data_IF_953473697292
#
_entry.id   IF_953473697292
#
_cell.length_a   1.000
_cell.length_b   1.000
_cell.length_c   1.000
_cell.angle_alpha   90.00
_cell.angle_beta   90.00
_cell.angle_gamma   90.00
#
_symmetry.space_group_name_H-M   'P 1'
#
loop_
_entity.id
_entity.type
_entity.pdbx_description
1 polymer ?
#
# COMPACT_ATOMS: atom_id res chain seq x y z
N UNK A 1 -1.48 7.90 -22.18
CA UNK A 1 -1.27 8.94 -21.02
C UNK A 1 -3.39 8.86 -20.45
N UNK A 2 -2.63 8.37 -18.54
CA UNK A 2 -3.89 8.21 -18.13
C UNK A 2 -4.50 9.57 -18.46
N UNK A 3 -5.87 9.67 -18.30
CA UNK A 3 -6.56 11.12 -18.19
C UNK A 3 -6.42 11.70 -16.65
N UNK A 4 -6.12 13.02 -17.30
CA UNK A 4 -6.10 13.50 -15.84
C UNK A 4 -6.98 13.37 -14.61
N UNK A 5 -7.72 13.06 -14.82
CA UNK A 5 -8.76 12.34 -13.28
C UNK A 5 -8.59 11.26 -13.13
N UNK A 6 -7.36 10.09 -13.26
CA UNK A 6 -7.45 9.04 -12.40
C UNK A 6 -6.24 9.15 -11.96
N UNK A 7 -5.80 10.21 -10.83
CA UNK A 7 -4.75 9.69 -10.06
C UNK A 7 -5.76 10.61 -9.24
N UNK A 8 -5.42 9.66 -7.55
CA UNK A 8 -5.60 10.27 -5.99
C UNK A 8 -4.84 11.79 -5.96
N UNK A 9 -5.68 13.53 -6.35
CA UNK A 9 -4.96 14.28 -6.03
C UNK A 9 -5.44 14.98 -4.26
N UNK A 10 -5.93 14.59 -4.13
CA UNK A 10 -6.65 14.77 -2.56
C UNK A 10 -6.90 13.90 -1.85
N UNK A 11 -6.67 13.85 -0.31
CA UNK A 11 -7.30 12.89 1.07
C UNK A 11 -8.16 13.68 1.86
N UNK A 12 -9.18 13.94 1.90
CA UNK A 12 -9.53 14.66 3.46
C UNK A 12 -9.62 12.88 4.80
N UNK A 13 -9.08 13.35 6.20
CA UNK A 13 -9.50 11.84 7.01
C UNK A 13 -9.62 13.34 8.11
N UNK A 14 -10.65 12.67 8.83
CA UNK A 14 -11.48 13.11 9.91
C UNK A 14 -11.32 11.77 10.93
N UNK A 15 -10.72 12.05 12.44
CA UNK A 15 -11.19 11.48 13.23
C UNK A 15 -11.03 9.65 13.30
N UNK A 16 -9.28 9.60 12.69
CA UNK A 16 -8.82 7.93 12.38
C UNK A 16 -7.39 8.38 13.27
N UNK A 17 -7.24 6.86 13.75
CA UNK A 17 -6.02 6.62 14.92
C UNK A 17 -5.34 8.22 15.37
N UNK A 18 -4.20 8.57 15.51
CA UNK A 18 -3.60 9.86 15.72
C UNK A 18 -4.23 10.85 14.78
N UNK A 19 -4.96 11.22 13.72
CA UNK A 19 -5.25 12.34 12.91
C UNK A 19 -6.96 12.67 13.41
N UNK A 20 -6.63 14.04 13.80
CA UNK A 20 -7.94 14.82 14.06
C UNK A 20 -8.40 15.38 12.96
N UNK A 21 -8.01 15.60 12.26
CA UNK A 21 -8.06 16.88 10.76
C UNK A 21 -6.75 16.10 10.00
N UNK A 22 -7.06 15.59 8.69
CA UNK A 22 -6.10 16.04 7.96
C UNK A 22 -6.27 16.27 6.40
N UNK A 23 -5.76 17.54 5.53
CA UNK A 23 -6.40 17.73 4.59
C UNK A 23 -5.38 17.71 2.94
N UNK A 24 -4.64 16.65 2.53
CA UNK A 24 -3.75 16.93 1.95
C UNK A 24 -3.80 16.52 0.32
N UNK A 25 -3.01 17.67 -0.96
CA UNK A 25 -3.27 17.24 -1.52
C UNK A 25 -1.80 16.74 -2.47
N UNK A 26 -1.70 15.69 -3.59
CA UNK A 26 -0.84 14.71 -3.56
C UNK A 26 -0.35 14.87 -5.00
N UNK A 27 1.47 15.29 -5.44
CA UNK A 27 1.93 14.69 -6.13
C UNK A 27 2.15 13.73 -6.67
N UNK A 28 3.09 13.58 -7.93
CA UNK A 28 3.38 12.60 -8.07
C UNK A 28 4.35 11.92 -7.32
N UNK A 29 4.70 11.81 -6.55
CA UNK A 29 5.96 11.85 -5.61
C UNK A 29 5.67 12.50 -4.35
N UNK A 30 5.62 12.00 -3.28
CA UNK A 30 5.22 12.32 -2.31
C UNK A 30 5.82 12.19 -0.84
N UNK A 31 7.09 12.91 -0.03
CA UNK A 31 8.01 12.26 0.63
C UNK A 31 7.03 13.11 2.29
N UNK A 32 7.20 11.83 3.15
CA UNK A 32 6.66 12.46 4.84
C UNK A 32 7.90 12.08 5.70
N UNK A 33 8.11 13.78 6.33
CA UNK A 33 9.09 13.71 6.76
C UNK A 33 8.88 14.51 8.41
N UNK A 34 9.01 13.67 9.26
CA UNK A 34 8.93 14.37 10.64
C UNK A 34 9.69 13.30 11.66
N UNK A 35 9.18 13.73 13.03
CA UNK A 35 10.12 12.76 14.28
C UNK A 35 8.90 11.76 14.23
N UNK A 36 9.68 10.73 15.28
CA UNK A 36 8.87 9.70 15.61
C UNK A 36 7.68 9.91 16.32
N UNK A 37 6.87 9.18 16.03
CA UNK A 37 5.61 9.38 16.85
C UNK A 37 4.51 10.60 15.92
N UNK A 38 5.10 11.28 14.99
CA UNK A 38 4.26 12.18 14.48
C UNK A 38 2.75 11.86 13.95
N UNK A 39 3.13 11.09 13.65
CA UNK A 39 1.60 10.00 12.79
C UNK A 39 2.14 9.51 11.45
N UNK A 40 2.99 9.73 11.05
CA UNK A 40 3.31 9.19 9.56
C UNK A 40 2.81 8.10 9.12
N UNK A 41 3.33 7.22 10.41
CA UNK A 41 2.59 5.51 10.13
C UNK A 41 1.67 5.59 9.96
N UNK A 42 0.16 6.46 11.18
CA UNK A 42 -0.64 6.62 11.09
C UNK A 42 -1.56 6.74 9.57
N UNK A 43 -0.44 7.75 9.20
CA UNK A 43 -1.20 8.52 7.65
C UNK A 43 -1.19 6.90 6.10
N UNK A 44 0.21 6.65 6.68
CA UNK A 44 -0.10 5.55 5.52
C UNK A 44 -0.59 4.38 6.09
N UNK A 45 -1.22 4.27 6.95
CA UNK A 45 -1.89 2.80 7.80
C UNK A 45 -3.82 3.38 7.27
N UNK A 46 -3.69 4.91 6.57
CA UNK A 46 -5.24 5.25 6.15
C UNK A 46 -5.29 4.69 4.58
N UNK A 47 -4.19 4.04 4.05
CA UNK A 47 -4.48 3.57 2.37
C UNK A 47 -5.00 2.17 2.74
N UNK A 48 -4.01 1.51 3.50
CA UNK A 48 -4.26 0.09 4.00
C UNK A 48 -5.92 -0.06 4.02
N UNK A 49 -6.15 1.12 5.33
CA UNK A 49 -7.84 1.20 5.39
C UNK A 49 -8.85 0.95 4.81
N UNK A 50 -8.14 2.23 3.28
CA UNK A 50 -9.01 2.32 2.31
C UNK A 50 -9.30 1.34 1.66
N UNK A 51 -7.77 0.57 0.78
CA UNK A 51 -7.88 -0.73 0.44
C UNK A 51 -8.91 -1.82 1.05
N UNK A 52 -9.16 -1.68 2.54
CA UNK A 52 -9.85 -2.97 3.21
C UNK A 52 -11.03 -2.44 2.62
N UNK A 53 -11.35 -1.14 2.96
CA UNK A 53 -13.05 -0.74 2.73
C UNK A 53 -13.43 -1.01 1.22
N UNK A 54 -12.61 -0.31 0.04
CA UNK A 54 -13.04 -0.96 -0.79
C UNK A 54 -13.17 -2.60 -1.50
N UNK A 55 -11.92 -3.40 -0.55
CA UNK A 55 -12.40 -4.71 -1.01
C UNK A 55 -13.22 -5.41 0.10
N UNK A 56 -14.45 -4.68 0.88
CA UNK A 56 -15.09 -5.10 1.63
C UNK A 56 -15.05 -5.79 2.64
N UNK A 57 -13.72 -5.55 3.40
CA UNK A 57 -13.23 -6.46 4.59
C UNK A 57 -12.86 -4.98 5.67
N UNK A 58 -13.88 -4.23 5.70
CA UNK A 58 -14.47 -3.46 6.76
C UNK A 58 -13.95 -3.90 8.13
N UNK A 59 -15.11 -5.01 8.45
CA UNK A 59 -15.09 -5.71 9.81
C UNK A 59 -13.80 -6.43 10.20
N UNK A 60 -13.26 -7.24 9.11
CA UNK A 60 -12.25 -7.92 9.43
C UNK A 60 -11.23 -7.08 9.98
N UNK A 61 -10.83 -5.82 9.11
CA UNK A 61 -9.94 -4.60 9.77
C UNK A 61 -10.44 -4.20 11.10
N UNK A 62 -11.69 -3.69 11.27
CA UNK A 62 -11.79 -3.58 12.72
C UNK A 62 -11.55 -4.70 14.01
N UNK A 63 -11.93 -5.59 13.69
CA UNK A 63 -11.14 -6.82 14.39
C UNK A 63 -9.84 -7.09 14.64
N UNK A 64 -9.41 -7.43 13.37
CA UNK A 64 -7.60 -7.44 14.04
C UNK A 64 -7.07 -6.19 14.48
N UNK A 65 -7.87 -4.92 14.08
CA UNK A 65 -6.78 -3.52 14.57
C UNK A 65 -7.92 -3.19 15.92
N UNK A 66 -9.00 -3.55 16.82
CA UNK A 66 -9.75 -2.62 17.87
C UNK A 66 -10.26 -1.74 17.33
N UNK A 67 -11.57 -1.88 17.59
CA UNK A 67 -12.34 -0.07 16.97
C UNK A 67 -11.93 0.98 17.86
N UNK A 68 -11.54 0.88 18.99
CA UNK A 68 -10.77 1.65 19.84
C UNK A 68 -9.69 2.83 19.27
N UNK A 69 -8.62 1.78 18.59
CA UNK A 69 -7.54 1.83 18.21
C UNK A 69 -7.59 2.60 16.67
N UNK A 70 -8.74 2.57 15.97
CA UNK A 70 -9.18 2.97 15.00
C UNK A 70 -9.87 4.72 15.19
N UNK A 71 -9.94 4.86 16.15
CA UNK A 71 -10.94 6.43 16.08
C UNK A 71 -9.73 6.87 16.75
N UNK A 72 -9.72 8.30 16.78
CA UNK A 72 -9.09 9.27 17.29
C UNK A 72 -9.20 9.64 18.92
N UNK A 73 -8.57 9.32 19.90
CA UNK A 73 -8.31 9.19 21.02
C UNK A 73 -9.77 8.60 21.54
N UNK A 74 -9.90 7.28 20.87
CA UNK A 74 -10.92 6.47 21.23
C UNK A 74 -12.01 6.90 21.25
N UNK A 75 -13.47 5.89 21.45
CA UNK A 75 -14.90 5.47 21.28
C UNK A 75 -15.04 7.01 21.98
N UNK A 76 -14.41 7.31 23.45
CA UNK A 76 -15.45 7.86 23.98
C UNK A 76 -14.97 9.73 23.28
N UNK A 77 -14.52 9.98 22.29
CA UNK A 77 -13.94 11.27 21.99
C UNK A 77 -14.35 11.48 20.70
N UNK A 78 -14.06 10.69 19.50
CA UNK A 78 -14.15 10.40 18.50
C UNK A 78 -16.01 9.19 18.22
N UNK A 79 -17.08 10.48 17.76
CA UNK A 79 -18.10 9.46 17.48
C UNK A 79 -18.22 9.17 15.61
N UNK A 80 -16.86 9.60 14.74
CA UNK A 80 -16.99 9.46 13.38
C UNK A 80 -15.16 9.19 12.86
N UNK A 81 -15.46 8.45 12.04
CA UNK A 81 -14.40 8.72 10.96
C UNK A 81 -14.80 9.12 9.51
N UNK A 82 -14.64 10.08 9.10
CA UNK A 82 -14.85 10.53 8.13
C UNK A 82 -13.70 10.73 7.03
N UNK A 83 -13.90 10.40 5.44
CA UNK A 83 -12.72 9.99 4.61
C UNK A 83 -13.27 10.38 3.49
N UNK A 84 -12.38 11.40 2.68
CA UNK A 84 -12.82 11.38 1.23
C UNK A 84 -11.25 11.01 0.18
N UNK A 85 -11.66 10.66 -0.83
CA UNK A 85 -10.73 10.61 -1.46
C UNK A 85 -10.89 11.07 -2.84
N UNK A 86 -10.27 12.14 -3.67
CA UNK A 86 -10.18 12.94 -4.74
C UNK A 86 -9.46 12.67 -6.23
N UNK A 87 -10.20 12.59 -7.32
CA UNK A 87 -9.67 12.14 -8.02
C UNK A 87 -9.81 13.49 -9.38
N UNK A 88 -9.09 14.17 -9.52
CA UNK A 88 -9.25 15.63 -10.20
C UNK A 88 -10.16 16.35 -9.52
N UNK A 89 -11.79 16.33 -10.32
CA UNK A 89 -13.12 16.59 -10.09
C UNK A 89 -14.08 15.93 -9.07
N UNK A 90 -13.64 14.78 -9.23
CA UNK A 90 -14.63 13.24 -8.44
C UNK A 90 -13.96 13.05 -7.57
N UNK A 91 -15.04 12.18 -6.52
CA UNK A 91 -14.24 12.00 -5.25
C UNK A 91 -15.35 11.08 -4.66
N UNK A 92 -15.08 9.96 -3.84
CA UNK A 92 -15.23 9.11 -3.31
C UNK A 92 -15.28 9.43 -1.60
N UNK A 93 -16.02 9.14 -0.83
CA UNK A 93 -15.99 9.82 0.80
C UNK A 93 -16.78 8.71 1.12
N UNK A 94 -16.84 8.73 2.75
CA UNK A 94 -17.93 8.14 3.55
C UNK A 94 -17.54 8.37 4.70
N UNK A 95 -18.60 8.35 5.68
CA UNK A 95 -18.20 8.41 7.00
C UNK A 95 -18.73 7.03 7.99
N UNK A 96 -17.60 6.85 8.83
CA UNK A 96 -18.26 5.30 9.71
C UNK A 96 -18.28 5.48 11.25
N UNK A 97 -19.46 5.21 11.65
CA UNK A 97 -19.52 5.24 13.22
C UNK A 97 -19.95 4.03 13.94
N UNK A 98 -19.22 4.44 14.95
CA UNK A 98 -19.16 2.92 16.14
C UNK A 98 -20.43 2.48 16.43
N UNK A 99 -20.92 1.48 16.40
CA UNK A 99 -22.03 0.41 17.22
C UNK A 99 -21.22 0.09 18.34
N UNK A 100 -22.57 -0.41 19.00
CA UNK A 100 -22.17 -1.09 20.41
C UNK A 100 -21.75 -1.95 20.46
N UNK A 101 -21.76 -2.99 19.59
CA UNK A 101 -21.21 -4.40 19.43
C UNK A 101 -19.91 -3.98 18.53
N UNK A 102 -19.18 -3.30 18.79
CA UNK A 102 -17.63 -2.83 18.61
C UNK A 102 -17.50 -2.80 17.20
N UNK A 103 -18.84 -2.88 16.28
CA UNK A 103 -18.04 -2.35 14.99
C UNK A 103 -18.01 -1.11 14.31
N UNK A 104 -18.03 -1.11 13.33
CA UNK A 104 -18.61 0.54 11.96
C UNK A 104 -18.71 0.17 11.28
N UNK A 105 -20.35 0.90 11.13
CA UNK A 105 -21.35 0.99 9.93
C UNK A 105 -21.08 2.35 9.32
N UNK A 106 -21.55 2.22 8.04
CA UNK A 106 -21.73 3.44 6.93
C UNK A 106 -22.74 4.12 7.55
N UNK A 107 -22.70 5.12 8.17
CA UNK A 107 -23.50 6.67 8.28
C UNK A 107 -23.38 7.50 6.95
N UNK A 108 -22.81 7.06 6.61
CA UNK A 108 -22.78 7.91 4.90
C UNK A 108 -21.73 7.10 3.83
N UNK A 109 -21.87 6.99 2.84
CA UNK A 109 -21.48 6.59 1.82
C UNK A 109 -21.75 7.08 0.44
N UNK A 110 -21.17 7.59 -0.25
CA UNK A 110 -21.03 9.20 -1.74
C UNK A 110 -19.81 8.82 -2.73
N UNK A 111 -20.48 9.25 -3.72
CA UNK A 111 -19.40 9.64 -4.91
C UNK A 111 -19.61 11.42 -5.09
N UNK A 112 -18.93 12.20 -4.93
CA UNK A 112 -18.72 13.33 -5.16
C UNK A 112 -18.24 13.73 -6.79
N UNK A 113 -19.30 14.90 -7.08
CA UNK A 113 -18.10 15.86 -8.07
C UNK A 113 -17.92 17.49 -7.32
N UNK A 114 -16.76 18.29 -7.62
CA UNK A 114 -16.45 19.42 -7.72
C UNK A 114 -16.60 20.06 -8.52
N UNK A 115 -17.00 20.24 -9.84
CA UNK A 115 -16.51 20.68 -11.03
C UNK A 115 -17.57 21.69 -11.00
N UNK A 116 -17.30 22.92 -9.88
CA UNK A 116 -18.17 24.08 -10.23
C UNK A 116 -19.64 24.50 -9.82
N UNK A 117 -19.74 23.30 -9.39
CA UNK A 117 -21.27 22.70 -8.18
C UNK A 117 -20.42 21.57 -7.45
N UNK A 118 -21.36 21.54 -5.99
CA UNK A 118 -21.40 20.24 -5.53
C UNK A 118 -21.99 19.88 -5.65
N UNK A 119 -22.05 18.23 -5.96
CA UNK A 119 -22.93 17.35 -6.09
C UNK A 119 -22.35 15.65 -5.46
N UNK A 120 -23.38 15.45 -4.42
CA UNK A 120 -23.55 14.32 -4.18
C UNK A 120 -23.88 13.38 -4.53
N UNK A 121 -23.24 11.94 -4.96
CA UNK A 121 -24.35 10.58 -5.27
C UNK A 121 -24.28 9.52 -4.19
N UNK A 122 -25.25 9.82 -3.15
CA UNK A 122 -25.65 8.77 -1.63
C UNK A 122 -25.45 7.35 -2.24
N UNK A 123 -24.57 6.44 -2.20
CA UNK A 123 -24.37 5.00 -2.67
C UNK A 123 -25.42 4.18 -1.00
N UNK A 124 -24.88 4.68 0.00
CA UNK A 124 -26.31 4.06 0.95
C UNK A 124 -25.80 4.65 2.29
N UNK A 125 -26.68 4.07 3.64
CA UNK A 125 -26.48 4.02 5.07
C UNK A 125 -26.41 2.86 5.26
N UNK A 126 -26.09 2.32 6.42
CA UNK A 126 -26.54 1.36 7.55
C UNK A 126 -25.89 0.17 7.40
N UNK A 127 -25.35 0.22 6.56
CA UNK A 127 -24.28 -1.14 5.66
C UNK A 127 -23.08 -1.17 6.68
N UNK A 128 -22.69 -2.73 6.67
CA UNK A 128 -21.45 -2.93 7.60
C UNK A 128 -20.02 -2.74 6.65
N UNK A 129 -20.37 -3.20 5.10
CA UNK A 129 -19.27 -3.35 4.19
C UNK A 129 -19.72 -1.94 3.13
N UNK A 130 -18.59 -1.65 2.82
CA UNK A 130 -18.70 -0.85 1.15
C UNK A 130 -19.50 -1.06 0.16
N UNK A 131 -20.33 -0.51 -0.47
CA UNK A 131 -21.18 -0.74 -1.59
C UNK A 131 -21.00 0.22 -2.38
N UNK A 132 -19.88 0.51 -2.85
CA UNK A 132 -19.19 1.14 -3.74
C UNK A 132 -19.56 1.05 -5.32
N UNK A 133 -19.46 -0.37 -5.55
CA UNK A 133 -19.77 -1.32 -6.73
C UNK A 133 -20.47 -1.29 -7.41
N UNK A 134 -21.79 -1.74 -6.05
CA UNK A 134 -23.56 -1.28 -6.77
C UNK A 134 -24.11 0.22 -7.32
N UNK A 135 -23.10 1.10 -7.23
CA UNK A 135 -23.07 2.58 -7.83
C UNK A 135 -24.71 2.98 -7.31
N UNK A 136 -24.57 4.58 -7.43
CA UNK A 136 -26.08 5.33 -7.31
C UNK A 136 -26.56 5.46 -8.60
N UNK A 137 -25.95 5.35 -9.87
CA UNK A 137 -26.48 5.37 -11.07
C UNK A 137 -26.75 6.51 -11.64
N UNK A 138 -25.95 7.64 -11.10
CA UNK A 138 -26.53 9.08 -11.53
C UNK A 138 -25.32 9.86 -12.14
N UNK A 139 -24.57 9.13 -12.93
CA UNK A 139 -23.57 10.33 -13.56
C UNK A 139 -22.35 9.71 -13.41
N UNK A 140 -21.86 10.17 -11.80
CA UNK A 140 -20.98 10.26 -11.13
C UNK A 140 -19.79 8.86 -11.11
N UNK A 141 -20.55 7.54 -10.87
CA UNK A 141 -20.63 6.76 -10.42
C UNK A 141 -19.92 5.90 -11.74
N UNK A 142 -20.40 6.56 -13.26
CA UNK A 142 -19.39 5.79 -14.37
C UNK A 142 -18.18 6.80 -14.53
N UNK A 143 -17.58 7.82 -13.67
CA UNK A 143 -15.98 8.14 -13.82
C UNK A 143 -15.36 7.45 -12.50
N UNK A 144 -15.92 7.51 -11.43
CA UNK A 144 -15.63 6.86 -9.93
C UNK A 144 -15.42 5.63 -10.03
N UNK A 145 -16.39 4.76 -10.09
CA UNK A 145 -16.11 3.48 -10.27
C UNK A 145 -14.77 2.67 -11.24
N UNK A 146 -14.97 2.79 -12.18
CA UNK A 146 -13.83 2.85 -12.82
C UNK A 146 -12.05 3.06 -12.80
N UNK A 147 -12.21 4.48 -11.68
CA UNK A 147 -11.11 5.18 -10.87
C UNK A 147 -10.29 3.93 -9.57
N UNK A 148 -11.47 3.52 -8.44
CA UNK A 148 -10.95 2.85 -7.90
C UNK A 148 -11.18 1.52 -7.89
N UNK A 149 -11.33 1.12 -9.52
CA UNK A 149 -10.78 -0.56 -9.69
C UNK A 149 -9.65 -0.30 -10.31
N UNK A 150 -8.98 0.85 -10.85
CA UNK A 150 -7.72 0.69 -11.21
C UNK A 150 -6.60 1.19 -10.44
N UNK A 151 -6.78 1.72 -9.39
CA UNK A 151 -6.47 2.00 -7.81
C UNK A 151 -5.95 0.51 -7.13
N UNK A 152 -4.31 0.44 -7.56
CA UNK A 152 -3.69 -0.72 -7.04
C UNK A 152 -3.06 0.10 -5.65
N UNK A 153 -3.48 0.36 -4.65
CA UNK A 153 -2.72 1.52 -3.42
C UNK A 153 -2.30 -0.03 -2.58
N UNK A 154 -1.04 -0.17 -2.88
CA UNK A 154 -0.27 -1.03 -1.91
C UNK A 154 0.72 0.03 -1.34
N UNK A 155 0.85 -0.62 0.03
CA UNK A 155 1.56 -0.61 1.84
C UNK A 155 3.19 -1.58 1.15
N UNK A 156 3.79 -0.89 1.68
CA UNK A 156 4.97 -1.88 1.33
C UNK A 156 5.97 -1.24 2.71
N UNK A 157 5.94 -2.15 3.55
CA UNK A 157 7.36 -2.31 4.53
C UNK A 157 8.39 -2.64 4.42
N UNK A 158 9.54 -2.09 4.11
CA UNK A 158 10.86 -2.46 3.99
C UNK A 158 12.00 -2.25 5.33
N UNK A 159 11.24 -1.92 6.43
CA UNK A 159 12.10 -1.49 7.77
C UNK A 159 12.77 -2.32 8.08
N UNK A 160 11.95 -3.91 8.13
CA UNK A 160 12.60 -5.09 8.78
C UNK A 160 13.83 -5.71 7.90
N UNK A 161 15.39 -5.36 8.42
CA UNK A 161 16.56 -5.59 7.79
C UNK A 161 17.38 -6.21 8.43
N UNK A 162 16.86 -6.82 10.05
CA UNK A 162 17.43 -7.37 10.79
C UNK A 162 17.64 -8.93 10.39
N UNK A 163 18.39 -9.79 11.18
CA UNK A 163 18.84 -10.73 11.30
C UNK A 163 17.70 -12.11 11.05
N UNK A 164 16.73 -11.96 11.14
CA UNK A 164 15.68 -12.10 11.15
C UNK A 164 14.40 -12.36 10.22
N UNK A 165 15.17 -10.85 9.31
CA UNK A 165 14.15 -10.17 8.30
C UNK A 165 14.05 -11.64 6.89
N UNK A 166 12.58 -11.09 6.59
CA UNK A 166 12.37 -12.40 6.33
C UNK A 166 12.74 -12.80 4.39
N UNK A 167 12.89 -11.07 3.96
CA UNK A 167 13.70 -11.32 2.36
C UNK A 167 14.77 -11.75 2.68
N UNK A 168 15.36 -12.33 3.59
CA UNK A 168 17.10 -12.77 4.05
C UNK A 168 16.81 -14.14 4.23
N UNK A 169 15.74 -14.87 3.92
CA UNK A 169 14.89 -16.08 4.39
C UNK A 169 14.67 -17.11 3.14
N UNK A 170 14.44 -18.56 3.00
CA UNK A 170 14.22 -18.97 2.22
C UNK A 170 12.52 -18.46 1.76
N UNK A 171 12.42 -18.71 0.51
CA UNK A 171 10.83 -18.62 0.27
C UNK A 171 10.65 -19.51 -1.43
N UNK A 172 9.69 -19.58 -1.12
CA UNK A 172 8.46 -20.80 -2.51
C UNK A 172 9.12 -19.91 -3.82
N UNK A 173 9.77 -20.70 -4.76
CA UNK A 173 9.84 -19.48 -5.91
C UNK A 173 8.77 -19.57 -6.86
N UNK A 174 7.87 -20.32 -6.87
CA UNK A 174 6.31 -20.11 -7.24
C UNK A 174 5.43 -18.53 -6.80
N UNK A 175 5.89 -18.00 -5.33
CA UNK A 175 5.42 -17.18 -4.99
C UNK A 175 6.19 -15.88 -5.67
N UNK A 176 5.96 -15.41 -6.85
CA UNK A 176 6.64 -14.83 -7.66
C UNK A 176 5.70 -13.71 -9.27
N UNK A 177 4.81 -13.45 -8.72
CA UNK A 177 3.57 -12.82 -9.25
C UNK A 177 3.76 -11.56 -9.00
N UNK A 178 4.14 -11.24 -8.06
CA UNK A 178 3.88 -9.98 -7.17
C UNK A 178 4.89 -9.62 -6.15
N UNK A 179 5.62 -8.70 -5.82
CA UNK A 179 6.31 -8.38 -4.55
C UNK A 179 5.11 -8.17 -2.99
N UNK A 180 6.18 -9.08 -2.23
CA UNK A 180 4.93 -8.75 -0.90
C UNK A 180 5.68 -7.70 -0.01
N UNK A 181 4.23 -6.63 1.17
CA UNK A 181 4.37 -6.01 1.16
C UNK A 181 5.68 -5.77 2.52
N UNK A 182 6.55 -7.06 2.92
CA UNK A 182 7.50 -6.73 3.42
C UNK A 182 8.68 -7.57 2.78
N UNK A 183 8.51 -7.83 0.99
CA UNK A 183 9.67 -8.17 0.09
C UNK A 183 9.99 -9.52 0.45
N UNK A 184 9.67 -10.38 1.47
CA UNK A 184 9.94 -11.34 2.00
C UNK A 184 10.57 -12.40 0.87
N UNK A 185 9.33 -11.91 -0.41
CA UNK A 185 9.23 -13.01 -1.62
C UNK A 185 10.67 -12.32 -2.60
N UNK A 186 11.52 -11.85 -2.50
CA UNK A 186 12.50 -10.53 -3.45
C UNK A 186 13.40 -11.62 -4.54
N UNK A 187 13.63 -12.59 -3.90
CA UNK A 187 14.43 -13.45 -4.59
C UNK A 187 13.65 -13.94 -5.35
N UNK A 188 12.65 -14.65 -5.69
CA UNK A 188 11.61 -15.28 -6.13
C UNK A 188 11.14 -14.33 -7.50
N UNK A 189 10.55 -12.96 -6.48
CA UNK A 189 10.54 -12.02 -7.86
C UNK A 189 11.05 -11.63 -8.55
N UNK A 190 12.29 -11.39 -8.49
CA UNK A 190 13.53 -11.10 -8.84
C UNK A 190 13.66 -12.19 -10.34
N UNK A 191 14.14 -13.51 -9.57
CA UNK A 191 13.99 -14.68 -10.12
C UNK A 191 12.81 -14.52 -11.83
N UNK A 192 11.99 -14.39 -11.23
CA UNK A 192 10.88 -13.73 -11.93
C UNK A 192 10.99 -13.17 -13.35
N UNK A 193 11.65 -12.17 -12.92
CA UNK A 193 11.76 -10.66 -13.75
C UNK A 193 13.31 -10.71 -15.12
N UNK A 194 14.15 -11.81 -13.92
CA UNK A 194 15.04 -12.26 -14.53
C UNK A 194 14.78 -13.01 -15.95
N UNK A 195 14.01 -13.89 -15.63
CA UNK A 195 13.56 -14.71 -16.79
C UNK A 195 12.48 -14.72 -18.14
N UNK A 196 11.28 -13.70 -17.47
CA UNK A 196 10.76 -13.53 -18.58
C UNK A 196 10.57 -11.72 -18.78
N UNK A 197 10.85 -10.92 -17.65
CA UNK A 197 11.28 -9.43 -17.75
C UNK A 197 12.60 -8.79 -18.21
N UNK A 198 13.41 -9.40 -18.71
CA UNK A 198 15.05 -9.14 -18.80
C UNK A 198 15.23 -7.66 -18.79
N UNK A 199 14.47 -6.87 -19.81
CA UNK A 199 14.76 -5.33 -19.32
C UNK A 199 14.48 -4.72 -17.84
N UNK A 200 13.48 -5.02 -17.16
CA UNK A 200 13.20 -4.29 -16.09
C UNK A 200 14.07 -4.72 -15.19
N UNK A 201 14.40 -6.50 -15.19
CA UNK A 201 15.85 -7.03 -14.29
C UNK A 201 16.61 -6.18 -14.40
N UNK A 202 17.09 -5.44 -15.97
CA UNK A 202 18.57 -4.89 -15.78
C UNK A 202 18.68 -3.52 -15.36
N UNK A 203 17.28 -2.89 -15.45
CA UNK A 203 17.08 -1.57 -14.85
C UNK A 203 17.21 -1.25 -13.52
N UNK A 204 16.45 -2.29 -12.67
CA UNK A 204 17.22 -2.24 -11.31
C UNK A 204 18.47 -3.05 -10.70
N UNK A 205 18.90 -3.82 -11.48
CA UNK A 205 20.61 -4.08 -11.21
C UNK A 205 21.36 -2.78 -11.46
N UNK A 206 21.33 -2.49 -12.91
CA UNK A 206 21.92 -0.80 -13.24
C UNK A 206 21.93 0.04 -12.21
N UNK A 207 19.84 0.46 -11.76
CA UNK A 207 20.09 1.49 -10.70
C UNK A 207 20.62 1.03 -9.53
N UNK A 208 20.92 -0.15 -9.19
CA UNK A 208 21.39 -0.69 -7.61
C UNK A 208 22.47 -0.59 -7.75
N UNK A 209 23.48 -0.62 -8.79
CA UNK A 209 24.48 -0.64 -9.06
C UNK A 209 25.14 1.60 -8.90
N UNK A 210 24.34 2.48 -9.11
CA UNK A 210 24.41 3.42 -9.05
C UNK A 210 24.56 3.85 -7.30
N UNK A 211 23.76 3.45 -6.65
CA UNK A 211 23.66 3.20 -5.16
C UNK A 211 25.25 2.22 -4.25
N UNK A 212 25.26 1.25 -5.16
CA UNK A 212 26.40 -0.09 -4.40
C UNK A 212 27.23 0.12 -5.49
N UNK A 213 28.46 0.77 -5.84
CA UNK A 213 29.13 0.42 -6.97
C UNK A 213 29.60 -1.14 -6.78
N UNK A 214 29.61 -1.63 -5.21
CA UNK A 214 30.35 -2.92 -5.32
C UNK A 214 29.51 -3.57 -5.45
N UNK A 215 28.35 -3.99 -6.23
CA UNK A 215 27.25 -4.90 -6.48
C UNK A 215 27.19 -4.81 -7.93
N UNK A 216 27.84 -6.28 -8.55
CA UNK A 216 27.46 -6.63 -9.62
C UNK A 216 26.17 -7.62 -10.18
N UNK A 217 25.80 -8.48 -9.11
CA UNK A 217 24.32 -9.12 -9.62
C UNK A 217 24.04 -9.85 -8.82
N UNK A 218 22.74 -10.20 -8.75
CA UNK A 218 21.93 -11.61 -7.86
C UNK A 218 22.31 -12.90 -8.32
N UNK A 219 22.45 -13.45 -8.19
CA UNK A 219 22.48 -14.55 -8.13
C UNK A 219 21.37 -15.70 -7.55
N UNK A 220 20.47 -16.12 -8.39
CA UNK A 220 18.96 -16.44 -8.43
C UNK A 220 19.04 -18.06 -9.20
N UNK A 221 19.04 -18.98 -8.15
CA UNK A 221 19.58 -19.96 -8.41
C UNK A 221 18.31 -20.81 -7.42
N UNK A 222 17.19 -21.71 -7.76
CA UNK A 222 17.01 -22.92 -6.47
C UNK A 222 18.09 -23.59 -5.58
N UNK A 223 17.57 -23.64 -4.57
CA UNK A 223 18.32 -24.19 -3.74
C UNK A 223 18.74 -25.89 -3.97
N UNK A 224 20.55 -25.98 -3.59
CA UNK A 224 20.33 -27.40 -4.22
C UNK A 224 19.76 -28.49 -3.30
N UNK A 225 19.01 -29.41 -3.68
CA UNK A 225 18.49 -29.98 -3.07
C UNK A 225 16.86 -30.07 -2.83
N UNK A 226 16.65 -28.80 -2.78
CA UNK A 226 15.01 -28.26 -2.97
C UNK A 226 15.07 -26.94 -4.21
N UNK A 227 14.78 -27.47 -5.16
CA UNK A 227 14.26 -26.48 -6.34
C UNK A 227 13.24 -26.31 -6.46
N UNK A 228 12.21 -26.09 -4.93
CA UNK A 228 10.92 -25.23 -4.97
C UNK A 228 11.39 -23.58 -3.88
N UNK A 229 12.70 -23.92 -3.66
CA UNK A 229 12.96 -22.35 -2.56
C UNK A 229 13.91 -22.47 -3.28
N UNK A 230 14.12 -20.76 -2.77
CA UNK A 230 15.01 -19.60 -3.89
C UNK A 230 15.35 -18.54 -2.33
N UNK A 231 16.90 -18.19 -2.55
CA UNK A 231 17.38 -17.37 -1.09
C UNK A 231 17.82 -16.10 -2.01
N UNK A 232 18.07 -15.09 -1.83
CA UNK A 232 18.31 -14.03 -2.02
C UNK A 232 19.79 -14.10 -1.73
N UNK A 233 20.75 -14.05 -2.70
CA UNK A 233 22.04 -14.38 -2.88
C UNK A 233 22.75 -13.19 -4.46
N UNK A 234 23.90 -12.63 -3.95
CA UNK A 234 24.46 -11.72 -5.11
C UNK A 234 25.63 -12.17 -4.89
N UNK A 235 26.37 -11.36 -6.07
CA UNK A 235 27.91 -10.92 -6.47
C UNK A 235 28.25 -9.26 -6.37
N UNK A 236 29.51 -9.50 -5.64
CA UNK A 236 30.44 -8.48 -5.51
C UNK A 236 31.13 -8.29 -7.02
N UNK A 237 31.32 -7.12 -7.54
CA UNK A 237 32.11 -6.52 -8.72
C UNK A 237 33.48 -7.17 -8.45
N UNK A 238 33.94 -7.96 -9.45
CA UNK A 238 35.65 -8.34 -9.55
C UNK A 238 35.47 -9.18 -8.42
N UNK A 239 35.32 -9.95 -7.92
CA UNK A 239 34.87 -11.59 -6.44
C UNK A 239 34.45 -12.76 -7.38
N UNK A 240 34.51 -13.99 -7.24
CA UNK A 240 34.19 -15.04 -7.67
C UNK A 240 32.80 -15.14 -6.88
N UNK A 241 33.14 -14.75 -5.38
CA UNK A 241 32.13 -15.48 -4.22
C UNK A 241 31.17 -14.89 -4.15
N UNK A 242 29.88 -16.08 -3.95
CA UNK A 242 28.68 -15.54 -3.71
C UNK A 242 28.27 -15.38 -2.25
N UNK A 243 27.43 -14.15 -2.21
CA UNK A 243 26.98 -13.60 -0.97
C UNK A 243 25.35 -13.61 -0.47
N UNK A 244 25.59 -13.70 0.43
CA UNK A 244 24.02 -14.04 1.14
C UNK A 244 23.46 -12.39 1.21
N UNK A 245 21.98 -12.79 0.82
CA UNK A 245 21.43 -11.07 1.70
C UNK A 245 21.88 -10.55 3.25
N UNK A 246 22.05 -11.66 4.03
CA UNK A 246 22.84 -11.00 5.33
C UNK A 246 23.73 -10.29 5.17
N UNK A 247 25.07 -10.23 4.59
CA UNK A 247 25.81 -9.77 4.26
C UNK A 247 25.98 -8.50 3.20
N UNK A 248 24.12 -7.74 3.15
CA UNK A 248 24.48 -6.55 2.64
C UNK A 248 24.05 -5.55 3.40
N UNK A 249 24.49 -4.54 3.57
CA UNK A 249 24.33 -3.09 4.53
C UNK A 249 22.61 -3.51 4.60
N UNK A 250 21.70 -3.00 6.02
CA UNK A 250 20.99 -2.72 5.69
C UNK A 250 19.90 -1.98 5.05
N UNK A 251 20.97 -0.74 4.94
CA UNK A 251 20.86 0.55 3.63
C UNK A 251 20.82 0.27 2.54
N UNK A 252 21.34 -1.10 2.06
CA UNK A 252 21.34 -1.53 0.35
C UNK A 252 20.64 -2.31 0.18
N UNK A 253 20.63 -3.54 1.37
CA UNK A 253 19.22 -4.26 1.30
C UNK A 253 17.54 -3.25 1.19
N UNK A 254 17.58 -2.42 2.04
CA UNK A 254 16.37 -1.18 1.55
C UNK A 254 16.00 -0.91 0.39
N UNK A 255 17.44 -0.57 0.09
CA UNK A 255 17.25 0.15 -1.30
C UNK A 255 17.39 -0.58 -2.60
N UNK A 256 17.50 -1.77 -2.29
CA UNK A 256 16.92 -2.68 -3.10
C UNK A 256 15.49 -3.08 -3.13
N UNK A 257 15.16 -3.20 -2.10
CA UNK A 257 13.55 -3.56 -1.61
C UNK A 257 12.55 -2.37 -2.30
N UNK A 258 12.96 -1.02 -2.59
CA UNK A 258 12.71 -0.10 -3.33
C UNK A 258 12.94 0.31 -4.25
N UNK A 259 14.07 -0.50 -5.41
CA UNK A 259 14.30 -0.34 -6.68
C UNK A 259 13.48 -0.88 -7.44
#
# INVERSE_FOLDING_TARGET
MPLQGDQLSRMTIRGFKSIKNCDISFGKINVLIGSNGAGKSNFISAFSFLQNILSKNLQVSVGQSGLSSLLYNGRKVTEEIDFEVFFGQNSYGFVLVPTDDNRLIFQKEYFGYHGGWDNESNIGRGHSESQWESGAHNGIDDYVVPTLRKQNWRVYHFHDTGKGARVKQEHNISNNKMLLYDAANLAAFLYRLKNFFKPNYDEIVETIRLVAPYFDDFVLEPQEGNEEQIVLRWRQAGCEDIFNASQLSDGTLRFICLT
#
